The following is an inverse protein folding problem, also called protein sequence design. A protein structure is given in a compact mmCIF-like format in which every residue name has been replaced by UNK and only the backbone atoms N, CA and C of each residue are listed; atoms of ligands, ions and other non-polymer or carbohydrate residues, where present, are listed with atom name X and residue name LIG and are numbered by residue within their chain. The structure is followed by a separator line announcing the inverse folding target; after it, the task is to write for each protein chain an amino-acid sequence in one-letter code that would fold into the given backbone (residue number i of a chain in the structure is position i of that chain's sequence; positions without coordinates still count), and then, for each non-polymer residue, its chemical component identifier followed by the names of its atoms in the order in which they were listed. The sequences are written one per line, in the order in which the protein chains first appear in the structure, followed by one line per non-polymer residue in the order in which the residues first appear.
data_IF_231725121763
#
_entry.id   IF_231725121763
#
_cell.length_a   1.000
_cell.length_b   1.000
_cell.length_c   1.000
_cell.angle_alpha   90.00
_cell.angle_beta   90.00
_cell.angle_gamma   90.00
#
_symmetry.space_group_name_H-M   'P 1'
#
loop_
_entity.id
_entity.type
_entity.pdbx_description
1 polymer ?
#
# COMPACT_ATOMS: atom_id res chain seq x y z
N UNK A 1 18.75 -15.06 -1.39
CA UNK A 1 18.63 -14.31 -0.36
C UNK A 1 18.53 -12.74 -0.62
N UNK A 2 17.59 -11.47 -0.42
CA UNK A 2 17.63 -10.01 -0.71
C UNK A 2 18.21 -9.52 0.94
N UNK A 3 19.69 -9.36 1.46
CA UNK A 3 19.71 -9.16 2.76
C UNK A 3 19.75 -7.69 2.57
N UNK A 4 20.11 -6.59 3.91
CA UNK A 4 20.26 -5.27 3.43
C UNK A 4 21.27 -4.74 2.67
N UNK A 5 22.24 -5.42 3.04
CA UNK A 5 23.77 -5.39 1.91
C UNK A 5 24.38 -5.87 0.98
N UNK A 6 23.50 -6.97 1.00
CA UNK A 6 23.88 -7.92 -0.28
C UNK A 6 22.99 -9.01 -0.74
N UNK A 7 23.04 -9.15 -1.72
CA UNK A 7 22.58 -10.63 -2.25
C UNK A 7 23.41 -11.92 -2.15
N UNK A 8 22.93 -12.68 -1.32
CA UNK A 8 23.68 -13.87 -1.06
C UNK A 8 23.30 -15.18 -1.29
N UNK A 9 23.45 -16.58 -1.39
CA UNK A 9 22.87 -18.02 -1.90
C UNK A 9 23.81 -18.34 -0.23
N UNK A 10 22.66 -18.67 0.45
CA UNK A 10 22.47 -18.87 1.74
C UNK A 10 20.77 -19.73 2.45
N UNK A 11 20.94 -19.90 3.42
CA UNK A 11 20.00 -20.36 4.45
C UNK A 11 19.34 -19.89 5.54
N UNK A 12 18.43 -19.11 5.93
CA UNK A 12 17.64 -18.91 6.67
C UNK A 12 16.74 -19.67 7.77
N UNK A 13 16.67 -19.61 9.12
CA UNK A 13 16.43 -20.23 10.14
C UNK A 13 15.23 -19.26 10.70
N UNK A 14 13.87 -19.35 10.39
CA UNK A 14 13.24 -18.67 11.45
C UNK A 14 12.81 -19.67 12.65
N UNK A 15 12.88 -18.89 14.13
CA UNK A 15 12.01 -19.91 15.37
C UNK A 15 11.32 -18.91 15.98
N UNK A 16 10.31 -19.50 16.71
CA UNK A 16 9.18 -18.69 17.09
C UNK A 16 8.58 -17.55 16.20
N UNK A 17 8.67 -16.81 14.97
CA UNK A 17 8.05 -16.47 14.04
C UNK A 17 9.33 -15.19 13.78
N UNK A 18 10.64 -15.36 14.61
CA UNK A 18 11.52 -14.30 14.64
C UNK A 18 12.94 -14.91 13.51
N UNK A 19 13.93 -14.18 12.47
CA UNK A 19 14.86 -14.67 11.90
C UNK A 19 15.83 -14.74 13.08
N UNK A 20 15.83 -16.37 13.46
CA UNK A 20 17.19 -16.43 14.25
C UNK A 20 18.68 -16.79 13.50
N UNK A 21 18.84 -16.98 12.46
CA UNK A 21 19.88 -17.29 11.95
C UNK A 21 19.73 -17.10 10.48
N UNK A 22 21.37 -16.40 10.06
CA UNK A 22 21.53 -16.59 8.52
C UNK A 22 22.92 -17.13 8.52
N UNK A 23 22.98 -18.33 7.20
CA UNK A 23 24.25 -18.81 7.11
C UNK A 23 24.58 -19.01 5.66
N UNK A 24 25.96 -19.27 4.97
CA UNK A 24 25.83 -19.91 3.88
C UNK A 24 25.27 -20.77 3.63
N UNK A 25 25.01 -21.30 2.06
CA UNK A 25 23.92 -22.28 1.33
C UNK A 25 24.59 -23.90 2.28
N UNK A 26 23.91 -24.24 2.43
CA UNK A 26 24.56 -25.88 3.22
C UNK A 26 25.28 -25.68 5.00
N UNK A 27 25.01 -24.01 5.51
CA UNK A 27 25.96 -24.13 6.64
C UNK A 27 25.02 -24.81 7.93
N UNK A 28 23.94 -24.55 7.66
CA UNK A 28 22.35 -24.66 8.81
C UNK A 28 22.13 -26.27 8.86
N UNK A 29 22.50 -26.78 10.16
CA UNK A 29 21.99 -28.14 10.01
C UNK A 29 20.18 -28.14 10.06
N UNK A 30 20.42 -29.11 9.67
CA UNK A 30 18.09 -29.52 10.04
C UNK A 30 18.30 -30.14 11.23
N UNK A 31 17.23 -29.77 12.04
CA UNK A 31 16.57 -30.34 13.34
C UNK A 31 15.54 -30.91 12.71
N UNK A 32 15.19 -32.57 13.43
CA UNK A 32 14.18 -33.56 13.09
C UNK A 32 12.71 -32.31 13.37
N UNK A 33 12.39 -31.46 14.04
CA UNK A 33 11.36 -30.88 14.42
C UNK A 33 10.93 -29.49 13.69
N UNK A 34 11.80 -29.53 12.43
CA UNK A 34 11.79 -27.96 11.78
C UNK A 34 10.79 -28.67 10.32
N UNK A 35 10.38 -27.40 9.80
CA UNK A 35 9.97 -27.46 8.66
C UNK A 35 11.07 -27.22 7.70
N UNK A 36 11.27 -27.83 6.93
CA UNK A 36 12.39 -27.71 5.76
C UNK A 36 11.49 -27.25 4.39
N UNK A 37 11.93 -26.05 3.68
CA UNK A 37 11.41 -25.44 2.84
C UNK A 37 12.85 -25.25 1.74
N UNK A 38 13.05 -25.83 0.56
CA UNK A 38 13.59 -26.06 -0.44
C UNK A 38 13.48 -25.03 -1.70
N UNK A 39 14.33 -23.92 -1.27
CA UNK A 39 14.47 -22.62 -2.28
C UNK A 39 15.48 -22.59 -3.06
N UNK A 40 16.10 -23.80 -3.63
CA UNK A 40 16.92 -23.88 -4.85
C UNK A 40 16.30 -23.02 -5.65
N UNK A 41 16.70 -21.84 -6.75
CA UNK A 41 16.32 -21.96 -8.16
C UNK A 41 15.78 -20.17 -7.44
N UNK A 42 15.12 -19.80 -6.25
CA UNK A 42 14.10 -19.11 -5.89
C UNK A 42 14.73 -18.18 -5.69
N UNK A 43 14.31 -16.66 -5.22
CA UNK A 43 14.78 -15.48 -4.39
C UNK A 43 13.84 -15.21 -3.35
N UNK A 44 14.63 -15.30 -1.93
CA UNK A 44 14.48 -15.18 -0.99
C UNK A 44 14.54 -14.01 -0.51
N UNK A 45 12.81 -13.05 -0.39
CA UNK A 45 12.86 -11.56 -0.30
C UNK A 45 12.11 -11.14 1.14
N UNK A 46 12.74 -10.55 1.93
CA UNK A 46 11.87 -9.99 3.11
C UNK A 46 10.21 -9.51 2.75
N UNK A 47 9.36 -10.21 3.90
CA UNK A 47 7.56 -9.63 3.07
C UNK A 47 7.29 -8.46 2.53
N UNK A 48 6.52 -8.40 1.81
CA UNK A 48 6.44 -6.90 1.14
C UNK A 48 5.07 -6.60 1.88
N UNK A 49 5.52 -5.05 1.74
CA UNK A 49 4.16 -4.13 3.19
C UNK A 49 3.40 -3.88 2.07
N UNK A 50 2.14 -3.58 1.88
CA UNK A 50 1.01 -2.69 1.26
C UNK A 50 0.36 -1.76 2.02
N UNK A 51 1.23 0.19 1.91
CA UNK A 51 0.71 0.74 2.92
C UNK A 51 -0.75 1.13 2.78
N UNK A 52 -1.01 0.72 1.41
CA UNK A 52 -2.55 1.70 1.47
C UNK A 52 -3.44 0.41 1.25
N UNK A 53 -4.22 0.05 1.51
CA UNK A 53 -5.82 -0.75 1.45
C UNK A 53 -7.02 -0.02 1.81
N UNK A 54 -7.84 -0.91 0.96
CA UNK A 54 -9.31 -0.30 1.04
C UNK A 54 -10.19 -1.73 1.65
N UNK A 55 -9.80 -2.63 2.59
CA UNK A 55 -10.79 -3.92 2.32
C UNK A 55 -11.51 -3.81 3.18
N UNK A 56 -12.64 -2.67 3.18
CA UNK A 56 -14.12 -2.34 3.31
C UNK A 56 -14.69 -2.90 4.44
N UNK A 57 -13.84 -3.83 5.46
CA UNK A 57 -14.47 -4.06 6.95
C UNK A 57 -14.07 -2.87 7.79
N UNK A 58 -15.35 -2.74 8.89
CA UNK A 58 -16.79 -2.92 8.47
C UNK A 58 -17.29 -1.91 7.57
N UNK A 59 -19.07 -3.16 6.77
CA UNK A 59 -19.62 -2.36 6.18
C UNK A 59 -19.65 -2.27 5.12
N UNK A 60 -19.12 -2.86 3.92
CA UNK A 60 -19.26 -3.57 2.63
C UNK A 60 -18.38 -4.85 2.52
N UNK A 61 -18.87 -6.02 2.46
CA UNK A 61 -18.64 -7.31 2.67
C UNK A 61 -18.87 -7.62 1.21
N UNK A 62 -19.39 -7.17 0.32
CA UNK A 62 -19.87 -7.68 -0.80
C UNK A 62 -18.66 -6.99 -1.90
N UNK A 63 -17.81 -6.04 -1.39
CA UNK A 63 -16.75 -5.35 -2.01
C UNK A 63 -15.15 -6.38 -1.71
N UNK A 64 -15.21 -6.24 -0.12
CA UNK A 64 -14.34 -6.89 0.33
C UNK A 64 -14.63 -6.80 1.75
N UNK A 65 -13.58 -7.81 2.44
CA UNK A 65 -13.32 -7.95 3.94
C UNK A 65 -12.45 -8.22 4.22
N UNK A 66 -11.98 -8.12 5.20
CA UNK A 66 -10.24 -8.01 6.33
C UNK A 66 -10.11 -9.88 6.31
N UNK A 67 -10.86 -10.67 6.45
CA UNK A 67 -10.17 -12.11 6.06
C UNK A 67 -9.80 -12.34 3.98
N UNK A 68 -10.97 -11.73 3.26
CA UNK A 68 -10.57 -12.26 2.01
C UNK A 68 -9.40 -11.08 1.77
N UNK A 69 -9.33 -10.20 1.96
CA UNK A 69 -8.36 -9.08 1.06
C UNK A 69 -6.87 -9.28 2.34
N UNK A 70 -6.70 -9.83 3.26
CA UNK A 70 -5.62 -10.70 3.56
C UNK A 70 -4.99 -11.81 2.74
N UNK A 71 -6.20 -12.31 2.44
CA UNK A 71 -6.25 -13.70 1.61
C UNK A 71 -5.88 -13.39 0.47
N UNK A 72 -6.14 -11.98 -0.40
CA UNK A 72 -5.57 -11.59 -1.71
C UNK A 72 -3.72 -10.72 -1.45
N UNK A 73 -4.40 -10.59 -0.22
CA UNK A 73 -2.64 -9.82 -0.11
C UNK A 73 -1.19 -11.14 0.15
N UNK A 74 -1.64 -12.22 0.98
CA UNK A 74 -0.78 -12.99 1.04
C UNK A 74 -0.83 -13.77 -0.44
N UNK A 75 -1.97 -14.04 -1.22
CA UNK A 75 -1.51 -14.63 -2.67
C UNK A 75 -0.51 -13.80 -3.19
N UNK A 76 -0.44 -12.39 -3.23
CA UNK A 76 0.52 -11.53 -3.70
C UNK A 76 1.78 -11.26 -3.12
N UNK A 77 2.51 -12.06 -2.18
CA UNK A 77 3.71 -11.96 -1.84
C UNK A 77 3.29 -10.81 -0.49
N UNK A 78 2.68 -10.13 -0.28
CA UNK A 78 2.19 -8.96 1.01
C UNK A 78 1.71 -10.07 1.94
N UNK A 79 3.16 -9.81 3.13
CA UNK A 79 2.86 -10.20 4.81
C UNK A 79 2.35 -8.89 5.54
N UNK A 80 2.27 -7.72 5.19
CA UNK A 80 1.36 -6.84 5.90
C UNK A 80 0.61 -5.75 5.30
N UNK A 81 -0.24 -5.27 5.99
CA UNK A 81 -0.72 -3.85 4.90
C UNK A 81 -1.38 -2.91 6.12
N UNK A 82 -1.50 -1.81 5.61
CA UNK A 82 -2.33 -0.73 6.15
C UNK A 82 -3.02 -0.28 5.61
N UNK A 83 -4.85 -0.34 5.98
CA UNK A 83 -5.86 -0.13 5.51
C UNK A 83 -6.42 1.00 6.34
N UNK A 84 -7.06 1.44 5.14
CA UNK A 84 -7.86 2.81 5.36
C UNK A 84 -9.21 3.17 6.01
N UNK A 85 -9.60 4.20 6.17
CA UNK A 85 -10.49 4.68 7.35
C UNK A 85 -12.05 4.54 6.64
N UNK A 86 -11.97 4.83 5.56
CA UNK A 86 -13.17 5.20 4.81
C UNK A 86 -14.52 4.23 4.15
N UNK A 87 -14.12 2.93 5.64
CA UNK A 87 -15.23 2.23 5.84
C UNK A 87 -17.08 2.89 5.72
N UNK A 88 -17.80 2.24 6.69
CA UNK A 88 -19.63 2.39 6.86
C UNK A 88 -19.40 1.59 7.91
N UNK A 89 -19.45 2.52 8.79
CA UNK A 89 -18.78 3.30 9.41
C UNK A 89 -17.74 3.99 9.19
N UNK A 90 -16.93 4.86 8.70
CA UNK A 90 -15.92 5.59 8.58
C UNK A 90 -15.30 5.05 10.26
N UNK A 91 -14.07 5.24 10.39
CA UNK A 91 -13.18 4.70 11.35
C UNK A 91 -12.62 5.99 12.02
N UNK A 92 -13.31 6.89 13.13
CA UNK A 92 -12.94 7.85 13.24
C UNK A 92 -12.73 8.13 14.77
N UNK A 93 -12.85 7.29 15.66
CA UNK A 93 -12.66 7.48 17.03
C UNK A 93 -11.52 6.20 16.99
N UNK A 94 -10.78 6.22 18.13
CA UNK A 94 -10.45 5.34 18.83
C UNK A 94 -11.34 3.68 19.58
N UNK A 95 -12.48 3.97 19.93
CA UNK A 95 -13.64 2.91 19.79
C UNK A 95 -13.67 2.05 18.58
N UNK A 96 -13.98 2.96 17.67
CA UNK A 96 -14.00 2.50 16.21
C UNK A 96 -12.93 1.37 15.75
N UNK A 97 -11.60 2.14 16.08
CA UNK A 97 -10.11 1.66 15.52
C UNK A 97 -10.10 0.21 16.58
N UNK A 98 -10.70 0.20 17.94
CA UNK A 98 -10.65 -1.13 18.46
C UNK A 98 -11.62 -2.00 18.08
N UNK A 99 -12.68 -1.85 17.54
CA UNK A 99 -13.84 -2.90 16.86
C UNK A 99 -12.95 -3.44 15.58
N UNK A 100 -12.38 -2.86 14.48
CA UNK A 100 -11.98 -2.83 13.49
C UNK A 100 -10.40 -3.39 13.92
N UNK A 101 -9.98 -3.49 15.07
CA UNK A 101 -8.81 -4.45 15.18
C UNK A 101 -9.17 -5.76 15.77
N UNK A 102 -10.21 -5.94 16.90
CA UNK A 102 -10.97 -7.14 16.97
C UNK A 102 -11.36 -7.98 16.26
N UNK A 103 -11.88 -7.16 14.79
CA UNK A 103 -12.54 -7.85 13.76
C UNK A 103 -11.28 -8.64 12.78
N UNK A 104 -9.81 -7.44 12.94
CA UNK A 104 -9.09 -7.79 11.91
C UNK A 104 -8.18 -9.13 12.75
N UNK A 105 -7.93 -9.05 14.17
CA UNK A 105 -7.52 -10.56 14.87
C UNK A 105 -8.49 -11.70 14.56
N UNK A 106 -9.53 -11.66 14.22
CA UNK A 106 -10.44 -13.13 14.21
C UNK A 106 -10.31 -13.45 12.55
N UNK A 107 -9.90 -12.73 11.72
CA UNK A 107 -10.08 -12.74 10.03
C UNK A 107 -9.08 -12.71 9.76
N UNK A 108 -7.42 -12.21 9.80
CA UNK A 108 -6.49 -11.28 9.03
C UNK A 108 -5.14 -12.89 8.91
N UNK A 109 -4.90 -13.09 7.98
CA UNK A 109 -3.88 -14.46 7.84
C UNK A 109 -2.48 -13.59 7.70
N UNK A 110 -2.24 -12.34 7.46
CA UNK A 110 -1.21 -11.31 7.05
C UNK A 110 -1.77 -10.45 8.50
N UNK A 111 -0.16 -9.58 8.58
CA UNK A 111 -0.30 -8.61 9.60
C UNK A 111 -0.86 -7.39 9.22
N UNK A 112 -1.16 -6.83 9.95
CA UNK A 112 -2.32 -5.48 10.19
C UNK A 112 -1.90 -4.07 10.55
N UNK A 113 -2.19 -2.88 10.04
CA UNK A 113 -2.10 -2.00 10.53
C UNK A 113 -3.31 -1.20 10.18
N UNK A 114 -4.46 -0.17 10.61
CA UNK A 114 -4.85 0.91 10.53
C UNK A 114 -4.71 2.24 10.57
N UNK A 115 -5.23 2.79 9.39
CA UNK A 115 -5.24 4.61 10.05
C UNK A 115 -6.58 5.07 10.49
N UNK A 116 -7.04 6.12 11.64
CA UNK A 116 -7.78 6.49 11.95
C UNK A 116 -7.88 8.08 11.03
N UNK A 117 -9.59 8.09 10.59
CA UNK A 117 -9.64 9.10 9.84
C UNK A 117 -10.14 10.54 10.61
N UNK A 118 -9.35 11.44 9.76
CA UNK A 118 -9.46 12.75 10.47
C UNK A 118 -10.66 13.60 9.98
N UNK A 119 -11.89 14.35 10.57
CA UNK A 119 -12.53 15.38 10.18
C UNK A 119 -12.15 16.65 10.66
N UNK A 120 -13.38 17.17 10.23
CA UNK A 120 -12.51 19.15 10.37
C UNK A 120 -12.56 19.66 12.14
N UNK A 121 -13.20 18.55 12.73
CA UNK A 121 -13.92 18.92 14.15
C UNK A 121 -13.29 17.53 14.98
N UNK A 122 -12.99 16.36 14.98
CA UNK A 122 -12.31 15.15 15.28
C UNK A 122 -10.77 15.01 16.20
N UNK A 123 -10.18 16.45 16.15
CA UNK A 123 -8.99 16.48 17.06
C UNK A 123 -9.06 15.07 17.93
N UNK A 124 -9.78 15.66 18.84
CA UNK A 124 -9.44 15.21 20.42
C UNK A 124 -9.84 13.65 20.57
N UNK A 125 -10.30 13.03 19.65
CA UNK A 125 -10.27 10.97 19.08
C UNK A 125 -9.14 10.94 18.28
N UNK A 126 -8.80 11.42 17.56
CA UNK A 126 -7.43 11.27 16.81
C UNK A 126 -5.53 11.82 17.99
N UNK A 127 -6.05 12.57 19.28
CA UNK A 127 -4.74 12.43 19.74
C UNK A 127 -5.12 11.23 21.07
N UNK A 128 -6.45 10.48 20.94
CA UNK A 128 -6.66 9.42 21.69
C UNK A 128 -6.12 8.50 21.53
N UNK A 129 -5.66 8.12 19.98
CA UNK A 129 -5.55 7.32 19.27
C UNK A 129 -3.91 7.54 18.87
N UNK A 130 -3.50 8.59 18.53
CA UNK A 130 -2.11 8.95 18.29
C UNK A 130 -1.55 9.45 19.56
N UNK A 131 -1.64 10.62 20.02
CA UNK A 131 -1.31 11.23 20.92
C UNK A 131 -1.13 12.74 20.63
N UNK A 132 -0.55 13.27 21.12
CA UNK A 132 0.04 15.14 21.04
C UNK A 132 1.72 14.85 20.80
N UNK A 133 2.46 15.67 20.12
CA UNK A 133 3.92 15.66 19.85
C UNK A 133 4.46 15.65 20.97
N UNK A 134 4.57 16.58 22.38
CA UNK A 134 4.87 16.04 23.49
C UNK A 134 4.62 15.15 24.19
N UNK A 135 3.21 14.28 24.02
CA UNK A 135 3.30 13.10 24.86
C UNK A 135 2.47 11.82 23.55
N UNK A 136 3.45 11.24 22.66
CA UNK A 136 3.16 10.46 21.11
C UNK A 136 2.74 9.17 21.53
N UNK A 137 1.69 8.83 21.54
CA UNK A 137 0.88 7.26 21.82
C UNK A 137 1.49 6.59 20.36
N UNK A 138 1.80 5.21 20.96
CA UNK A 138 1.88 3.79 19.80
C UNK A 138 0.70 2.96 20.33
N UNK A 139 0.08 2.70 19.49
CA UNK A 139 -1.25 1.69 20.25
C UNK A 139 -1.06 0.69 18.97
N UNK A 140 -0.47 -0.76 19.12
CA UNK A 140 -0.51 -1.98 18.22
C UNK A 140 -1.54 -2.02 17.24
N UNK A 141 -1.35 -1.93 16.18
CA UNK A 141 -2.24 -1.66 14.50
C UNK A 141 -2.82 -0.40 14.31
N UNK A 142 -2.31 0.64 14.89
CA UNK A 142 -2.55 2.08 14.72
C UNK A 142 -1.49 2.57 14.09
N UNK A 143 -1.44 3.22 12.39
CA UNK A 143 -0.31 3.52 11.55
C UNK A 143 -0.30 5.13 11.64
N UNK A 144 -1.00 5.65 11.95
CA UNK A 144 -1.04 7.11 11.48
C UNK A 144 -2.38 7.43 11.52
N UNK A 145 -2.53 9.09 11.03
CA UNK A 145 -4.06 9.63 10.74
C UNK A 145 -4.12 9.61 8.97
N UNK A 146 -4.78 9.40 8.96
CA UNK A 146 -5.44 9.67 6.78
C UNK A 146 -6.58 11.17 6.89
N UNK A 147 -5.80 11.64 5.89
CA UNK A 147 -6.96 13.10 5.43
C UNK A 147 -7.42 12.78 4.00
N UNK A 148 -8.31 12.93 3.89
CA UNK A 148 -8.74 13.34 2.59
C UNK A 148 -9.05 14.93 2.41
N UNK A 149 -7.97 14.75 0.82
CA UNK A 149 -8.30 16.70 1.03
C UNK A 149 -9.10 17.41 -0.22
N UNK A 150 -9.79 16.10 -0.67
CA UNK A 150 -10.71 16.20 -1.91
C UNK A 150 -11.75 15.05 -1.75
N UNK A 151 -12.63 15.26 -2.29
CA UNK A 151 -13.80 14.01 -2.16
C UNK A 151 -13.12 12.77 -3.16
N UNK A 152 -13.15 11.99 -2.63
CA UNK A 152 -12.82 10.66 -2.83
C UNK A 152 -14.17 9.45 -2.67
N UNK A 153 -13.73 8.46 -1.96
CA UNK A 153 -14.74 7.33 -1.80
C UNK A 153 -14.86 7.65 -0.42
N UNK A 154 -16.26 7.66 -0.04
CA UNK A 154 -16.61 7.82 1.41
C UNK A 154 -17.05 9.27 1.58
N UNK A 155 -17.08 9.23 2.92
CA UNK A 155 -17.61 10.75 3.72
C UNK A 155 -16.60 11.42 3.93
N UNK A 156 -15.69 11.04 4.29
CA UNK A 156 -14.10 11.46 4.96
C UNK A 156 -13.83 12.57 3.98
N UNK A 157 -14.34 14.28 4.35
CA UNK A 157 -13.26 15.07 3.81
C UNK A 157 -12.41 16.50 4.99
N UNK A 158 -11.69 16.73 4.91
CA UNK A 158 -11.12 17.81 5.50
C UNK A 158 -10.12 18.91 4.19
N UNK A 159 -11.19 19.78 4.13
CA UNK A 159 -10.93 21.06 3.11
C UNK A 159 -10.63 22.41 3.48
N UNK A 160 -10.86 22.69 5.03
CA UNK A 160 -11.07 23.63 5.54
C UNK A 160 -9.18 24.07 6.62
N UNK A 161 -8.42 24.64 6.06
CA UNK A 161 -7.08 24.98 6.21
C UNK A 161 -7.02 25.09 7.59
N UNK A 162 -7.77 25.68 8.36
CA UNK A 162 -7.70 26.03 9.60
C UNK A 162 -7.53 24.04 10.48
N UNK A 163 -8.73 23.87 10.50
CA UNK A 163 -8.92 21.89 10.49
C UNK A 163 -7.82 21.71 10.29
N UNK A 164 -7.24 21.63 8.99
CA UNK A 164 -5.67 21.19 8.04
C UNK A 164 -4.62 21.41 9.33
N UNK A 165 -4.36 22.72 9.27
CA UNK A 165 -3.99 23.70 10.41
C UNK A 165 -3.65 23.06 11.48
N UNK A 166 -4.78 22.75 12.54
CA UNK A 166 -5.00 22.28 13.67
C UNK A 166 -4.47 20.87 13.74
N UNK A 167 -5.09 20.22 13.01
CA UNK A 167 -4.37 18.19 13.09
C UNK A 167 -3.07 18.56 12.68
N UNK A 168 -2.39 19.26 12.21
CA UNK A 168 -1.15 19.38 11.84
C UNK A 168 0.03 19.68 12.99
N UNK A 169 -0.79 20.77 13.88
CA UNK A 169 -0.20 20.80 14.91
C UNK A 169 -0.55 20.02 16.55
N UNK A 170 -1.77 19.91 16.27
CA UNK A 170 -1.90 19.00 17.64
C UNK A 170 -1.62 17.64 18.09
N UNK A 171 -1.55 16.98 16.45
CA UNK A 171 -1.57 15.85 16.50
C UNK A 171 0.24 14.82 16.76
N UNK A 172 0.25 13.60 17.55
CA UNK A 172 1.29 13.14 16.40
C UNK A 172 1.09 12.54 15.40
N UNK A 173 1.63 10.96 15.78
CA UNK A 173 1.69 10.36 14.22
C UNK A 173 2.39 10.64 12.90
N UNK A 174 2.06 9.83 11.87
CA UNK A 174 2.21 10.36 10.49
C UNK A 174 1.07 10.85 10.07
N UNK A 175 1.00 11.41 9.06
CA UNK A 175 -0.16 12.20 8.51
C UNK A 175 -0.33 11.72 7.20
N UNK A 176 -0.92 10.43 6.73
CA UNK A 176 -1.31 10.43 4.97
C UNK A 176 -2.22 11.13 4.27
N UNK A 177 -2.38 11.79 3.23
CA UNK A 177 -3.23 12.91 2.43
C UNK A 177 -2.99 11.87 1.00
N UNK A 178 -4.60 11.92 0.93
CA UNK A 178 -5.04 12.04 -0.38
C UNK A 178 -5.14 13.36 -0.82
N UNK A 179 -4.27 13.69 -1.61
CA UNK A 179 -3.88 15.52 -1.57
C UNK A 179 -4.72 15.98 -3.43
N UNK A 180 -6.22 16.09 -3.56
CA UNK A 180 -6.36 16.59 -4.36
C UNK A 180 -7.45 18.03 -3.96
N UNK A 181 -6.98 19.12 -4.25
CA UNK A 181 -7.74 20.15 -4.06
C UNK A 181 -9.23 20.38 -4.54
N UNK A 182 -9.78 20.53 -2.61
CA UNK A 182 -11.83 20.23 -3.31
C UNK A 182 -12.57 21.72 -4.45
N UNK A 183 -11.82 22.37 -4.13
CA UNK A 183 -12.39 23.74 -4.78
C UNK A 183 -12.11 23.66 -6.17
N UNK A 184 -10.78 23.68 -6.19
CA UNK A 184 -10.57 23.40 -8.20
C UNK A 184 -11.62 22.24 -8.44
N UNK A 185 -11.47 20.88 -8.05
CA UNK A 185 -12.47 20.00 -8.60
C UNK A 185 -14.05 20.60 -8.48
N UNK A 186 -14.46 21.18 -7.56
CA UNK A 186 -15.61 21.17 -7.96
C UNK A 186 -15.87 22.60 -8.88
N UNK A 187 -15.22 23.39 -9.04
CA UNK A 187 -14.78 24.13 -10.70
C UNK A 187 -14.86 23.15 -11.53
N UNK A 188 -13.96 22.54 -11.42
CA UNK A 188 -13.52 21.93 -12.98
C UNK A 188 -14.68 20.87 -13.19
N UNK A 189 -15.74 20.17 -12.30
CA UNK A 189 -16.52 19.33 -12.48
C UNK A 189 -17.65 20.28 -13.27
N UNK A 190 -17.89 21.07 -13.07
CA UNK A 190 -19.06 21.77 -14.02
C UNK A 190 -18.53 21.79 -15.67
N UNK A 191 -17.12 21.07 -16.11
CA UNK A 191 -16.87 21.62 -17.23
C UNK A 191 -17.00 20.41 -17.79
N UNK A 192 -17.03 19.52 -17.04
CA UNK A 192 -17.78 17.65 -17.63
C UNK A 192 -18.76 17.36 -17.50
N UNK A 193 -19.78 18.27 -16.86
CA UNK A 193 -21.11 18.51 -16.71
C UNK A 193 -21.99 18.20 -18.27
N UNK A 194 -22.91 16.42 -18.16
CA UNK A 194 -23.05 15.53 -19.29
C UNK A 194 -21.89 14.79 -20.19
N UNK A 195 -20.74 15.11 -19.81
CA UNK A 195 -20.00 13.98 -20.46
C UNK A 195 -20.14 12.46 -19.69
N UNK A 196 -20.37 11.57 -21.13
CA UNK A 196 -20.22 10.12 -20.07
C UNK A 196 -18.80 9.45 -20.66
N UNK A 197 -18.05 10.01 -21.11
CA UNK A 197 -16.72 9.70 -21.43
C UNK A 197 -15.53 9.58 -20.57
N UNK A 198 -14.83 8.34 -20.87
CA UNK A 198 -14.14 8.28 -19.32
C UNK A 198 -12.59 9.50 -19.43
N UNK A 199 -12.64 9.59 -20.57
CA UNK A 199 -11.82 10.89 -20.10
C UNK A 199 -11.77 12.17 -19.28
N UNK A 200 -13.23 12.59 -19.36
CA UNK A 200 -13.73 13.43 -18.57
C UNK A 200 -13.44 13.22 -16.99
N UNK A 201 -13.20 11.94 -16.41
CA UNK A 201 -13.13 11.90 -15.28
C UNK A 201 -11.38 12.40 -14.90
N UNK A 202 -10.49 11.64 -15.54
CA UNK A 202 -9.13 12.54 -15.11
C UNK A 202 -8.58 14.32 -15.36
N UNK A 203 -9.90 14.60 -16.45
CA UNK A 203 -9.93 15.98 -16.99
C UNK A 203 -10.58 16.89 -15.90
N UNK A 204 -11.34 16.54 -15.27
CA UNK A 204 -11.91 17.71 -13.72
C UNK A 204 -10.92 17.19 -12.60
N UNK A 205 -10.63 16.10 -12.47
CA UNK A 205 -9.14 15.98 -11.28
C UNK A 205 -7.86 16.38 -12.37
N UNK A 206 -7.71 17.21 -12.72
CA UNK A 206 -6.71 17.49 -13.35
C UNK A 206 -5.02 18.05 -12.18
N UNK A 207 -3.59 17.60 -12.73
CA UNK A 207 -2.64 17.73 -12.11
C UNK A 207 -2.67 18.56 -11.43
N UNK A 208 -2.89 19.46 -12.11
CA UNK A 208 -2.76 20.99 -10.80
C UNK A 208 -3.65 21.12 -9.69
N UNK A 209 -4.93 20.15 -9.86
CA UNK A 209 -5.79 19.59 -8.63
C UNK A 209 -4.75 19.38 -7.58
N UNK A 210 -4.24 18.20 -8.20
CA UNK A 210 -3.32 17.18 -7.35
C UNK A 210 -2.27 17.94 -6.61
N UNK A 211 -1.53 18.93 -7.74
CA UNK A 211 -0.44 19.61 -7.02
C UNK A 211 -0.63 20.66 -5.88
N UNK A 212 -1.83 21.61 -6.36
CA UNK A 212 -2.36 22.83 -5.01
C UNK A 212 -2.14 21.71 -4.19
N UNK A 213 -2.97 20.94 -3.91
CA UNK A 213 -2.99 20.24 -2.52
C UNK A 213 -2.27 19.31 -1.85
N UNK A 214 -1.27 18.61 -2.70
CA UNK A 214 0.47 18.38 -2.36
C UNK A 214 1.12 19.91 -1.64
N UNK A 215 1.14 20.87 -2.55
CA UNK A 215 1.93 22.28 -2.15
C UNK A 215 1.54 22.30 -0.71
N UNK A 216 0.01 22.45 -0.57
CA UNK A 216 -0.17 22.84 1.07
C UNK A 216 0.02 21.81 1.99
N UNK A 217 0.10 20.45 1.93
CA UNK A 217 0.68 19.38 2.75
C UNK A 217 2.09 19.71 2.94
N UNK A 218 2.96 20.03 2.09
CA UNK A 218 4.42 19.99 2.13
C UNK A 218 4.36 21.18 3.14
N UNK A 219 3.53 22.75 2.55
CA UNK A 219 3.65 23.36 3.11
C UNK A 219 3.53 23.72 4.70
N UNK A 220 2.24 23.08 5.16
CA UNK A 220 1.78 22.80 6.57
C UNK A 220 3.18 21.71 7.34
N UNK A 221 3.50 20.57 6.62
CA UNK A 221 4.25 19.90 7.34
C UNK A 221 5.68 20.34 7.34
N UNK A 222 6.25 21.69 6.78
CA UNK A 222 6.87 22.32 6.92
C UNK A 222 6.82 23.61 8.65
N UNK A 223 5.47 24.12 8.15
CA UNK A 223 5.21 25.01 9.02
C UNK A 223 5.43 24.21 10.24
N UNK A 224 5.07 23.11 10.65
CA UNK A 224 4.74 22.64 12.14
C UNK A 224 5.61 21.09 11.89
N UNK A 225 6.67 21.11 11.43
CA UNK A 225 7.82 19.77 11.74
C UNK A 225 6.73 18.37 11.62
N UNK A 226 5.74 18.35 11.35
CA UNK A 226 5.08 17.13 10.94
C UNK A 226 5.22 16.36 10.06
N UNK A 227 5.45 14.70 10.41
CA UNK A 227 5.63 14.28 9.20
C UNK A 227 4.30 13.46 8.41
N UNK A 228 4.70 13.85 7.22
CA UNK A 228 4.16 14.22 5.93
C UNK A 228 3.90 12.54 5.01
N UNK A 229 3.27 11.94 5.05
CA UNK A 229 3.16 10.66 3.77
C UNK A 229 2.19 11.41 2.89
N UNK A 230 2.36 11.70 1.43
CA UNK A 230 1.75 12.17 0.37
C UNK A 230 1.24 10.38 -0.56
N UNK A 231 -0.06 10.33 -0.71
CA UNK A 231 -0.67 9.09 -1.40
C UNK A 231 -0.37 9.10 -2.42
N UNK A 232 -0.21 7.80 -3.49
CA UNK A 232 -0.15 7.36 -4.67
C UNK A 232 -0.09 8.37 -5.74
N UNK A 233 0.71 8.93 -5.58
CA UNK A 233 1.40 9.89 -6.70
C UNK A 233 0.73 9.86 -8.03
N UNK A 234 0.46 10.89 -9.02
CA UNK A 234 -0.03 10.31 -10.20
C UNK A 234 0.10 11.26 -11.00
N UNK A 235 0.79 12.47 -10.96
CA UNK A 235 1.39 13.47 -11.89
C UNK A 235 2.84 13.65 -12.18
N UNK A 236 3.68 14.15 -13.04
CA UNK A 236 4.82 14.45 -13.49
C UNK A 236 5.14 15.68 -12.59
N UNK A 237 4.12 16.93 -12.55
CA UNK A 237 4.56 18.41 -11.85
C UNK A 237 4.35 17.86 -10.54
N UNK A 238 3.66 17.03 -9.51
CA UNK A 238 4.07 16.90 -7.93
C UNK A 238 5.05 16.98 -8.23
N UNK A 239 5.27 15.31 -8.69
CA UNK A 239 6.67 14.41 -8.59
C UNK A 239 8.07 15.01 -8.68
N UNK A 240 7.48 16.08 -9.39
CA UNK A 240 9.17 17.35 -10.01
C UNK A 240 9.02 18.07 -8.61
N UNK A 241 7.71 18.81 -8.38
CA UNK A 241 7.46 19.43 -7.08
C UNK A 241 8.11 18.82 -5.85
N UNK A 242 7.86 17.76 -5.57
CA UNK A 242 8.59 17.04 -4.81
C UNK A 242 10.08 17.08 -4.90
N UNK A 243 10.24 16.17 -5.64
CA UNK A 243 11.98 15.97 -6.36
C UNK A 243 12.57 17.65 -5.43
N UNK A 244 12.06 18.72 -5.77
CA UNK A 244 12.75 19.98 -5.65
C UNK A 244 12.46 20.40 -3.83
N UNK A 245 11.53 19.71 -3.33
CA UNK A 245 11.22 20.60 -1.95
C UNK A 245 10.92 19.40 -0.94
N UNK A 246 11.13 18.16 -1.50
CA UNK A 246 11.16 17.15 0.00
C UNK A 246 13.03 16.56 0.15
N UNK A 247 13.79 17.38 0.00
CA UNK A 247 15.17 16.72 0.21
C UNK A 247 15.30 17.36 1.69
N UNK A 248 15.00 18.19 1.50
CA UNK A 248 14.75 18.85 2.88
C UNK A 248 14.21 18.22 4.43
N UNK A 249 14.69 18.74 5.55
CA UNK A 249 15.63 18.33 6.44
C UNK A 249 15.03 17.10 7.21
N UNK A 250 15.86 15.91 7.23
CA UNK A 250 15.44 14.82 8.20
C UNK A 250 14.92 15.27 9.73
N UNK A 251 14.04 14.46 10.38
CA UNK A 251 14.15 14.72 11.69
C UNK A 251 15.57 14.19 12.30
N UNK A 252 15.06 14.59 13.70
CA UNK A 252 16.79 14.59 14.19
C UNK A 252 16.83 13.10 14.21
N UNK A 253 16.04 11.96 14.73
CA UNK A 253 16.14 10.47 14.56
C UNK A 253 16.63 10.07 12.91
N UNK A 254 16.94 10.70 11.92
CA UNK A 254 17.38 10.89 10.10
C UNK A 254 16.50 10.39 9.27
N UNK A 255 15.38 10.23 9.82
CA UNK A 255 14.14 9.79 8.57
C UNK A 255 13.82 11.44 8.46
N UNK A 256 13.30 11.49 6.35
CA UNK A 256 12.73 12.38 6.32
C UNK A 256 11.60 12.82 6.80
N UNK A 257 10.92 14.09 6.80
CA UNK A 257 9.99 15.16 7.43
C UNK A 257 9.02 14.20 6.61
N UNK A 258 8.86 14.50 4.79
CA UNK A 258 8.29 14.23 3.86
C UNK A 258 8.24 12.75 2.77
N UNK A 259 7.46 11.96 2.82
CA UNK A 259 7.38 10.68 2.37
C UNK A 259 6.64 10.59 1.19
N UNK A 260 6.32 9.60 0.33
CA UNK A 260 5.49 9.49 -0.89
C UNK A 260 5.75 8.28 -1.38
N UNK A 261 4.53 7.79 -2.14
CA UNK A 261 4.19 6.36 -2.44
C UNK A 261 3.92 6.66 -4.07
N UNK A 262 3.85 5.64 -5.10
CA UNK A 262 3.42 5.65 -6.31
C UNK A 262 2.69 3.82 -6.35
N UNK A 263 1.68 3.84 -7.39
CA UNK A 263 1.19 2.91 -7.91
C UNK A 263 1.56 2.03 -8.68
N UNK A 264 1.62 0.72 -9.07
CA UNK A 264 1.35 0.03 -9.94
C UNK A 264 0.86 0.50 -11.43
N UNK A 265 -0.95 0.42 -10.93
CA UNK A 265 -1.83 1.37 -11.67
C UNK A 265 -0.49 2.13 -12.28
N UNK A 266 -0.69 3.42 -12.20
CA UNK A 266 0.31 4.71 -12.30
C UNK A 266 1.73 4.46 -13.00
N UNK A 267 2.35 3.26 -12.70
CA UNK A 267 3.24 2.92 -13.46
C UNK A 267 3.34 2.46 -14.58
N UNK A 268 2.11 1.57 -15.06
CA UNK A 268 1.93 1.09 -15.99
C UNK A 268 0.99 1.56 -17.01
N UNK A 269 -0.10 1.90 -16.48
CA UNK A 269 -1.08 2.40 -17.30
C UNK A 269 -1.30 3.91 -17.78
N UNK A 270 -1.91 4.45 -19.24
CA UNK A 270 -1.67 5.89 -19.40
C UNK A 270 -3.35 6.16 -20.14
N UNK A 271 -3.33 7.34 -20.87
CA UNK A 271 -4.52 7.48 -21.23
C UNK A 271 -5.37 6.79 -22.30
N UNK A 272 -3.98 5.63 -23.44
CA UNK A 272 -4.77 4.49 -24.13
C UNK A 272 -5.26 4.05 -23.50
N UNK A 273 -4.63 3.41 -22.57
CA UNK A 273 -4.83 2.32 -21.61
C UNK A 273 -6.49 2.64 -21.26
N UNK A 274 -6.70 3.55 -20.52
CA UNK A 274 -7.96 4.41 -19.93
C UNK A 274 -8.88 4.55 -20.94
N UNK A 275 -9.05 4.65 -21.89
CA UNK A 275 -9.38 4.77 -23.41
C UNK A 275 -10.43 3.60 -23.92
N UNK A 276 -9.11 2.37 -23.62
CA UNK A 276 -9.84 0.99 -24.04
C UNK A 276 -10.33 0.06 -22.94
N UNK A 277 -9.76 0.38 -21.41
CA UNK A 277 -10.52 -0.49 -20.85
C UNK A 277 -11.24 0.31 -19.90
N UNK A 278 -11.76 1.94 -19.84
CA UNK A 278 -12.65 2.12 -19.45
C UNK A 278 -12.84 2.25 -18.15
N UNK A 279 -14.09 2.57 -17.42
CA UNK A 279 -14.25 2.58 -15.51
C UNK A 279 -13.62 1.47 -15.18
N UNK A 280 -13.05 0.00 -15.58
CA UNK A 280 -11.91 -0.68 -15.14
C UNK A 280 -10.86 -0.09 -14.70
N UNK A 281 -9.95 1.05 -15.33
CA UNK A 281 -9.30 1.83 -15.17
C UNK A 281 -9.64 3.20 -13.74
N UNK A 282 -10.80 3.46 -14.35
CA UNK A 282 -11.18 4.59 -13.15
C UNK A 282 -10.75 4.57 -11.59
N UNK A 283 -10.20 5.22 -11.22
CA UNK A 283 -9.46 5.45 -9.57
C UNK A 283 -9.53 6.91 -9.57
N UNK A 284 -9.11 7.16 -7.87
CA UNK A 284 -9.01 8.44 -7.30
C UNK A 284 -7.72 8.11 -6.41
N UNK A 285 -6.80 9.25 -7.10
CA UNK A 285 -6.71 9.98 -8.25
C UNK A 285 -6.49 9.22 -9.74
N UNK A 286 -6.60 10.30 -11.02
CA UNK A 286 -7.11 8.97 -12.03
C UNK A 286 -5.66 8.43 -12.30
N UNK A 287 -5.72 7.68 -13.33
CA UNK A 287 -4.84 7.28 -14.21
C UNK A 287 -4.39 8.11 -15.22
N UNK A 288 -3.15 8.89 -15.79
CA UNK A 288 -2.86 10.18 -16.77
C UNK A 288 -2.54 9.98 -17.86
N UNK A 289 -1.40 10.87 -18.24
CA UNK A 289 -0.86 10.68 -19.70
C UNK A 289 0.65 9.88 -19.29
N UNK A 290 1.02 9.56 -20.77
CA UNK A 290 2.29 8.59 -20.73
C UNK A 290 3.30 9.40 -20.11
N UNK A 291 3.55 10.72 -20.21
CA UNK A 291 4.55 11.55 -20.48
C UNK A 291 4.70 11.34 -18.48
N UNK A 292 3.32 11.77 -17.60
CA UNK A 292 3.20 11.36 -16.12
C UNK A 292 4.11 10.15 -15.78
N UNK A 293 3.53 9.03 -16.48
CA UNK A 293 4.14 7.94 -15.84
C UNK A 293 5.75 7.99 -16.28
N UNK A 294 6.45 8.56 -16.97
CA UNK A 294 7.87 8.25 -17.32
C UNK A 294 8.63 8.75 -16.49
N UNK A 295 7.96 10.11 -15.92
CA UNK A 295 8.20 11.13 -14.97
C UNK A 295 8.13 10.20 -13.57
N UNK A 296 7.29 9.80 -13.14
CA UNK A 296 7.06 8.93 -12.02
C UNK A 296 7.96 8.07 -11.33
N UNK A 297 8.30 7.00 -12.80
CA UNK A 297 9.05 6.01 -13.01
C UNK A 297 10.82 6.24 -12.35
N UNK A 298 11.18 8.01 -12.80
CA UNK A 298 11.92 8.42 -12.88
C UNK A 298 12.45 9.05 -11.58
N UNK A 299 11.06 9.40 -10.68
CA UNK A 299 11.41 10.13 -9.59
C UNK A 299 11.56 8.46 -8.54
N UNK A 300 10.56 7.60 -8.79
CA UNK A 300 10.47 6.28 -8.27
C UNK A 300 12.68 5.92 -8.24
N UNK A 301 13.18 5.67 -9.61
CA UNK A 301 14.36 5.08 -9.63
C UNK A 301 15.00 5.80 -8.62
N UNK A 302 15.06 7.28 -8.73
CA UNK A 302 16.07 8.79 -7.96
C UNK A 302 15.67 8.62 -6.94
N UNK A 303 15.08 8.05 -6.04
CA UNK A 303 14.44 7.89 -4.48
C UNK A 303 13.68 9.25 -4.06
N UNK A 304 13.08 10.26 -4.55
CA UNK A 304 12.38 10.57 -4.93
C UNK A 304 10.88 10.35 -4.21
N UNK A 305 10.62 9.38 -4.64
CA UNK A 305 9.44 8.45 -4.23
C UNK A 305 9.97 7.08 -3.73
N UNK A 306 9.63 7.19 -2.46
CA UNK A 306 10.36 6.15 -1.23
C UNK A 306 9.56 4.66 -1.55
N UNK A 307 8.15 4.59 -2.00
CA UNK A 307 7.67 3.57 -1.98
C UNK A 307 6.92 3.08 -2.77
N UNK A 308 6.31 2.12 -3.19
CA UNK A 308 5.04 1.05 -3.84
C UNK A 308 3.77 0.68 -3.14
N UNK A 309 2.53 1.43 -3.52
CA UNK A 309 1.47 0.98 -2.52
C UNK A 309 0.38 0.35 -3.89
N UNK A 310 -0.57 -0.10 -3.35
CA UNK A 310 -1.58 -0.24 -4.02
C UNK A 310 -2.89 0.09 -4.09
N UNK A 311 -3.42 0.98 -3.26
CA UNK A 311 -4.51 1.53 -3.27
C UNK A 311 -5.72 0.70 -3.44
N UNK A 312 -5.26 -0.80 -3.25
CA UNK A 312 -6.43 -1.58 -3.49
C UNK A 312 -8.02 -1.33 -2.76
N UNK A 313 -8.41 -0.95 -3.89
CA UNK A 313 -9.54 -0.42 -3.38
C UNK A 313 -10.95 -0.97 -4.44
N UNK A 314 -11.26 -2.43 -4.15
CA UNK A 314 -12.48 -3.03 -5.00
C UNK A 314 -13.85 -2.32 -4.75
N UNK A 315 -14.26 -2.72 -6.28
CA UNK A 315 -15.32 -2.66 -6.43
C UNK A 315 -16.27 -3.78 -7.38
N UNK A 316 -17.22 -4.00 -6.73
CA UNK A 316 -18.31 -4.96 -8.24
C UNK A 316 -18.17 -4.72 -9.49
N UNK A 317 -18.26 -5.77 -10.57
CA UNK A 317 -18.18 -5.72 -12.03
C UNK A 317 -19.44 -4.93 -11.98
N UNK A 318 -20.54 -5.25 -11.59
CA UNK A 318 -21.49 -4.83 -11.50
C UNK A 318 -21.75 -3.27 -11.63
N UNK A 319 -21.04 -2.57 -10.06
CA UNK A 319 -21.28 -1.14 -9.90
C UNK A 319 -20.22 -0.76 -10.64
N UNK A 320 -19.47 -1.47 -11.23
CA UNK A 320 -18.44 -0.71 -12.72
C UNK A 320 -19.15 -0.83 -13.87
N UNK A 321 -20.01 -1.42 -14.08
CA UNK A 321 -20.53 -1.65 -15.47
C UNK A 321 -21.39 -0.75 -15.75
N UNK A 322 -21.85 0.33 -14.92
CA UNK A 322 -22.59 1.99 -15.00
C UNK A 322 -22.27 2.90 -16.02
N UNK A 323 -20.85 2.38 -15.77
CA UNK A 323 -20.05 3.81 -16.94
C UNK A 323 -19.80 4.78 -15.87
N UNK A 324 -19.30 5.83 -16.85
CA UNK A 324 -18.83 7.21 -16.18
C UNK A 324 -20.20 7.92 -16.56
N UNK A 325 -20.72 9.06 -15.38
CA UNK A 325 -20.07 9.30 -14.28
C UNK A 325 -20.18 8.10 -13.03
N UNK A 326 -21.56 7.43 -13.41
CA UNK A 326 -21.92 6.30 -12.15
C UNK A 326 -21.28 5.54 -11.49
N UNK A 327 -20.35 4.88 -12.34
CA UNK A 327 -19.39 4.11 -11.77
C UNK A 327 -18.11 4.71 -10.78
N UNK A 328 -18.07 3.86 -9.55
CA UNK A 328 -17.14 3.99 -8.81
C UNK A 328 -15.97 3.87 -8.66
N UNK A 329 -14.77 5.11 -8.31
CA UNK A 329 -13.57 5.03 -8.66
C UNK A 329 -12.61 4.01 -7.70
N UNK A 330 -11.77 3.46 -7.83
CA UNK A 330 -11.17 1.95 -7.20
C UNK A 330 -11.24 0.89 -8.37
N UNK A 331 -10.07 -0.03 -7.77
CA UNK A 331 -10.05 -1.02 -8.31
C UNK A 331 -9.22 -2.04 -7.59
N UNK A 332 -8.88 -3.35 -7.38
CA UNK A 332 -7.82 -4.25 -7.18
C UNK A 332 -6.66 -4.15 -7.85
N UNK A 333 -5.73 -4.41 -6.67
CA UNK A 333 -4.00 -4.13 -6.44
C UNK A 333 -3.32 -5.20 -6.07
N UNK A 334 -3.86 -5.15 -4.67
CA UNK A 334 -3.03 -5.51 -3.90
C UNK A 334 -1.95 -7.02 -3.88
N UNK A 335 -3.28 -8.10 -4.90
CA UNK A 335 -2.84 -9.41 -5.24
C UNK A 335 -1.48 -9.44 -6.32
N UNK A 336 -1.27 -8.33 -7.42
CA UNK A 336 -0.65 -8.42 -8.86
C UNK A 336 0.14 -6.90 -8.21
N UNK A 337 0.64 -6.42 -7.79
CA UNK A 337 1.62 -5.46 -7.37
C UNK A 337 3.22 -6.07 -7.53
N UNK A 338 3.60 -6.87 -6.90
CA UNK A 338 4.72 -7.98 -6.85
C UNK A 338 4.92 -8.00 -8.16
N UNK A 339 4.28 -8.92 -8.78
CA UNK A 339 4.06 -9.78 -9.82
C UNK A 339 3.85 -8.81 -11.27
N UNK A 340 3.89 -7.66 -11.08
CA UNK A 340 4.11 -6.41 -12.12
C UNK A 340 5.50 -6.06 -12.19
N UNK A 341 5.48 -5.45 -10.66
CA UNK A 341 7.12 -5.07 -10.29
C UNK A 341 8.30 -6.15 -10.91
N UNK A 342 7.91 -7.06 -10.39
CA UNK A 342 8.70 -8.70 -10.66
C UNK A 342 9.16 -8.48 -12.48
N UNK A 343 7.99 -8.26 -12.92
CA UNK A 343 7.71 -8.59 -14.16
C UNK A 343 8.73 -7.00 -15.21
N UNK A 344 8.91 -5.77 -14.33
CA UNK A 344 10.06 -4.62 -14.54
C UNK A 344 11.05 -5.23 -14.35
N UNK A 345 11.29 -5.53 -13.19
CA UNK A 345 12.63 -6.57 -13.22
C UNK A 345 13.13 -7.53 -14.36
N UNK A 346 12.33 -8.23 -14.98
CA UNK A 346 12.54 -9.42 -16.11
C UNK A 346 12.94 -8.27 -16.99
N UNK A 347 11.92 -7.41 -17.49
CA UNK A 347 12.31 -6.17 -18.35
C UNK A 347 13.61 -5.23 -18.23
N UNK A 348 14.53 -5.65 -17.36
CA UNK A 348 15.33 -4.63 -17.04
C UNK A 348 15.00 -3.25 -16.60
N UNK A 349 13.94 -2.82 -16.43
CA UNK A 349 13.66 -1.31 -16.14
C UNK A 349 13.60 -1.20 -14.23
N UNK A 350 14.16 -1.86 -13.53
CA UNK A 350 14.41 -1.52 -12.28
C UNK A 350 15.52 -2.84 -11.68
N UNK A 351 16.23 -2.94 -10.18
CA UNK A 351 16.34 -4.55 -9.79
C UNK A 351 15.56 -5.11 -8.74
N UNK A 352 16.18 -6.74 -8.66
CA UNK A 352 15.21 -6.93 -7.09
C UNK A 352 15.33 -6.54 -6.51
N UNK A 353 16.56 -5.69 -5.84
CA UNK A 353 16.92 -4.89 -4.87
C UNK A 353 16.02 -3.36 -4.87
N UNK A 354 16.19 -2.94 -5.88
CA UNK A 354 14.94 -1.88 -6.20
C UNK A 354 13.48 -2.28 -5.73
N UNK A 355 12.94 -3.12 -5.92
CA UNK A 355 11.53 -3.75 -5.50
C UNK A 355 11.47 -4.28 -4.52
N UNK A 356 12.67 -4.84 -3.45
CA UNK A 356 12.49 -5.06 -2.31
C UNK A 356 12.74 -3.82 -1.04
N UNK A 357 13.27 -2.79 -1.66
CA UNK A 357 13.71 -1.43 -0.81
C UNK A 357 11.91 -0.86 -1.07
N UNK A 358 11.60 -0.87 -2.73
CA UNK A 358 10.38 0.11 -2.74
C UNK A 358 8.89 -0.76 -1.83
N UNK A 359 8.67 -1.66 -1.88
CA UNK A 359 7.59 -2.27 -1.30
C UNK A 359 7.92 -2.94 -0.08
N UNK A 360 9.36 -3.18 0.56
CA UNK A 360 9.46 -3.73 2.01
C UNK A 360 9.96 -2.79 3.13
N UNK A 361 11.50 -2.55 2.29
CA UNK A 361 12.52 -1.61 3.52
C UNK A 361 12.34 -0.35 3.35
N UNK A 362 12.05 0.62 2.46
CA UNK A 362 11.21 1.75 2.67
C UNK A 362 10.10 1.94 3.30
N UNK A 363 9.06 1.20 3.15
CA UNK A 363 8.02 1.36 3.62
C UNK A 363 7.67 1.13 5.26
N UNK A 364 8.59 0.01 5.62
CA UNK A 364 9.06 0.07 7.28
C UNK A 364 9.84 1.17 7.85
N UNK A 365 10.52 1.51 7.12
CA UNK A 365 11.55 2.73 7.64
C UNK A 365 10.29 3.98 7.63
N UNK A 366 9.24 4.32 6.54
CA UNK A 366 8.17 5.51 6.44
C UNK A 366 7.49 5.68 7.60
N UNK A 367 7.19 4.32 7.56
CA UNK A 367 5.65 4.24 8.93
C UNK A 367 6.64 3.77 10.02
N UNK A 368 8.10 3.68 10.63
CA UNK A 368 9.01 3.26 11.31
C UNK A 368 8.29 1.72 12.14
N UNK A 369 8.08 0.68 11.24
CA UNK A 369 7.58 -0.62 11.95
C UNK A 369 8.77 -1.23 12.55
N UNK A 370 8.57 -1.69 13.77
CA UNK A 370 9.47 -2.43 14.48
C UNK A 370 9.45 -3.60 13.79
N UNK A 371 10.65 -4.13 13.73
CA UNK A 371 10.94 -5.60 13.55
C UNK A 371 10.70 -6.03 11.99
N UNK A 372 10.14 -5.08 10.85
CA UNK A 372 9.79 -5.64 9.61
C UNK A 372 10.29 -4.89 8.30
N UNK A 373 10.80 -5.67 7.62
CA UNK A 373 10.99 -5.01 6.19
C UNK A 373 12.31 -5.42 5.76
N UNK A 374 12.77 -6.44 6.45
CA UNK A 374 14.47 -6.99 6.31
C UNK A 374 14.72 -8.23 6.50
N UNK A 375 15.80 -8.75 5.99
CA UNK A 375 16.09 -10.18 6.14
C UNK A 375 17.23 -9.97 6.94
N UNK A 376 17.01 -9.50 8.48
CA UNK A 376 18.28 -9.46 9.50
C UNK A 376 17.92 -10.81 10.79
N UNK A 377 18.73 -10.73 11.46
CA UNK A 377 18.47 -11.81 12.58
C UNK A 377 18.03 -10.50 13.53
N UNK A 378 16.97 -11.20 14.46
CA UNK A 378 15.77 -10.41 15.39
C UNK A 378 15.01 -9.92 14.65
N UNK A 379 14.60 -9.74 12.70
CA UNK A 379 13.76 -9.19 12.77
C UNK A 379 12.56 -10.55 12.28
N UNK A 380 10.88 -10.15 12.48
CA UNK A 380 10.36 -10.95 11.82
C UNK A 380 10.32 -11.74 10.97
N UNK A 381 9.79 -13.00 10.79
CA UNK A 381 10.23 -13.88 10.17
C UNK A 381 8.83 -13.76 8.99
N UNK A 382 8.80 -12.66 8.58
CA UNK A 382 7.63 -12.93 7.01
C UNK A 382 8.53 -12.59 6.11
N UNK A 383 8.33 -13.39 5.38
CA UNK A 383 9.36 -13.82 3.86
C UNK A 383 8.50 -13.94 2.92
N UNK A 384 9.06 -13.71 1.55
CA UNK A 384 8.49 -14.47 0.58
C UNK A 384 9.41 -14.66 -0.40
N UNK A 385 9.34 -16.33 -0.97
CA UNK A 385 9.68 -16.99 -2.21
C UNK A 385 9.36 -16.53 -3.50
N UNK A 386 10.01 -15.89 -4.08
CA UNK A 386 9.87 -15.49 -5.68
C UNK A 386 10.59 -16.42 -6.92
N UNK A 387 9.60 -17.08 -7.72
CA UNK A 387 10.25 -17.57 -8.98
C UNK A 387 9.71 -15.98 -9.93
N UNK A 388 11.82 -15.99 -10.46
CA UNK A 388 11.38 -15.28 -11.34
C UNK A 388 11.58 -15.45 -12.84
N UNK A 389 11.37 -17.27 -12.91
CA UNK A 389 11.34 -17.62 -14.71
C UNK A 389 9.32 -17.50 -14.22
N UNK A 390 8.56 -17.91 -13.59
CA UNK A 390 7.41 -18.39 -13.83
C UNK A 390 6.75 -17.62 -14.22
N UNK A 391 5.89 -17.66 -15.45
CA UNK A 391 4.81 -16.88 -16.31
C UNK A 391 4.03 -17.22 -16.22
N UNK A 392 2.83 -16.24 -16.14
CA UNK A 392 1.07 -16.91 -15.78
C UNK A 392 0.31 -15.13 -16.11
N UNK A 393 -0.38 -15.18 -17.49
CA UNK A 393 -1.37 -14.62 -17.86
C UNK A 393 -2.67 -13.82 -16.58
N UNK A 394 -2.69 -12.87 -15.94
CA UNK A 394 -3.15 -12.72 -15.16
C UNK A 394 -5.32 -12.77 -15.63
N UNK A 395 -5.69 -13.48 -14.88
CA UNK A 395 -7.21 -13.87 -15.37
C UNK A 395 -8.25 -14.07 -14.23
N UNK A 396 -9.04 -12.99 -14.20
CA UNK A 396 -9.94 -12.70 -13.19
C UNK A 396 -10.40 -14.05 -12.85
N UNK A 397 -10.64 -15.43 -13.13
CA UNK A 397 -10.83 -16.55 -12.50
C UNK A 397 -9.99 -16.77 -11.46
N UNK A 398 -8.57 -16.45 -11.67
CA UNK A 398 -7.93 -16.89 -10.42
C UNK A 398 -7.58 -16.20 -9.56
N UNK A 399 -8.53 -14.98 -9.10
CA UNK A 399 -8.37 -13.62 -8.00
C UNK A 399 -8.63 -14.50 -7.06
N UNK A 400 -8.21 -13.89 -5.62
CA UNK A 400 -8.79 -14.23 -4.51
C UNK A 400 -9.32 -12.82 -4.26
N UNK A 401 -9.06 -11.90 -4.78
CA UNK A 401 -9.88 -10.39 -4.21
C UNK A 401 -11.49 -10.96 -4.65
N UNK A 402 -12.23 -10.35 -3.79
CA UNK A 402 -13.33 -10.91 -3.20
C UNK A 402 -14.49 -10.45 -4.74
N UNK A 403 -13.88 -9.16 -5.46
CA UNK A 403 -15.01 -8.92 -6.36
C UNK A 403 -14.41 -9.85 -7.36
N UNK A 404 -13.42 -10.48 -7.91
CA UNK A 404 -13.11 -11.73 -8.64
C UNK A 404 -12.61 -11.26 -9.84
N UNK A 405 -11.77 -9.87 -9.82
CA UNK A 405 -11.54 -9.53 -11.36
C UNK A 405 -10.39 -8.54 -11.05
N UNK A 406 -9.30 -8.47 -11.88
CA UNK A 406 -8.05 -7.53 -11.46
C UNK A 406 -8.06 -6.47 -13.28
N UNK A 407 -7.71 -4.99 -12.62
CA UNK A 407 -7.27 -4.51 -13.63
C UNK A 407 -5.99 -4.84 -14.77
N UNK A 408 -4.68 -5.86 -14.55
CA UNK A 408 -4.23 -6.37 -15.29
C UNK A 408 -4.63 -7.82 -15.96
N UNK A 409 -5.98 -7.99 -15.92
CA UNK A 409 -6.59 -9.20 -16.41
C UNK A 409 -6.36 -9.20 -17.73
N UNK A 410 -5.48 -9.95 -18.61
CA UNK A 410 -5.16 -10.40 -19.96
C UNK A 410 -3.71 -10.27 -20.52
N UNK A 411 -2.71 -9.82 -19.28
CA UNK A 411 -1.64 -9.27 -19.91
C UNK A 411 -0.56 -10.58 -18.61
N UNK A 412 0.43 -10.99 -19.67
CA UNK A 412 1.49 -11.79 -18.95
C UNK A 412 2.59 -11.14 -18.32
N UNK A 413 3.06 -11.75 -16.79
CA UNK A 413 3.64 -11.45 -16.18
C UNK A 413 4.58 -12.06 -15.86
N UNK A 414 6.21 -11.96 -15.76
CA UNK A 414 7.02 -12.78 -15.34
C UNK A 414 7.49 -12.42 -13.98
N UNK A 415 7.83 -13.50 -12.93
CA UNK A 415 8.11 -13.17 -11.87
C UNK A 415 6.74 -13.01 -10.90
N UNK A 416 6.92 -14.63 -10.17
CA UNK A 416 5.51 -14.36 -9.10
C UNK A 416 5.90 -15.17 -7.52
N UNK A 417 5.09 -14.30 -6.60
CA UNK A 417 5.52 -15.02 -5.20
C UNK A 417 4.77 -16.69 -5.66
N UNK A 418 5.97 -17.61 -5.24
CA UNK A 418 5.33 -19.11 -5.10
C UNK A 418 5.28 -19.72 -3.42
N UNK A 419 5.96 -18.69 -2.19
CA UNK A 419 5.52 -19.00 -0.97
C UNK A 419 5.32 -17.68 -0.15
N UNK A 420 4.21 -17.83 0.93
CA UNK A 420 4.12 -16.31 1.40
C UNK A 420 4.20 -17.20 3.38
N UNK A 421 5.21 -16.31 3.67
CA UNK A 421 5.71 -16.65 5.03
C UNK A 421 5.12 -15.43 6.03
N UNK A 422 4.35 -15.47 7.15
CA UNK A 422 4.09 -14.60 8.35
C UNK A 422 4.28 -15.17 9.16
N UNK A 423 5.10 -14.65 9.94
CA UNK A 423 5.46 -14.70 11.48
C UNK A 423 6.14 -15.97 11.52
N UNK A 424 6.47 -16.54 10.73
CA UNK A 424 7.55 -17.67 10.34
C UNK A 424 6.61 -18.68 10.41
N UNK A 425 5.10 -18.71 9.62
CA UNK A 425 3.94 -19.52 9.15
C UNK A 425 3.72 -19.26 7.66
N UNK A 426 4.18 -20.49 6.97
CA UNK A 426 4.05 -20.21 5.52
C UNK A 426 2.08 -20.40 5.39
N UNK A 427 1.41 -18.90 5.07
CA UNK A 427 0.22 -18.73 4.76
C UNK A 427 -0.21 -19.01 3.71
N UNK A 428 0.26 -19.10 2.12
CA UNK A 428 -0.21 -18.98 0.87
C UNK A 428 1.51 -19.71 -0.14
N UNK A 429 0.43 -20.67 -0.80
CA UNK A 429 1.92 -21.48 -1.94
C UNK A 429 1.18 -21.33 -3.24
N UNK A 430 2.41 -20.97 -3.94
CA UNK A 430 1.86 -21.30 -5.66
C UNK A 430 3.23 -22.49 -5.79
N UNK A 431 1.87 -23.90 -6.47
CA UNK A 431 2.99 -25.14 -7.37
C UNK A 431 2.35 -25.72 -8.30
N UNK A 432 2.88 -26.29 -8.62
CA UNK A 432 2.55 -27.04 -10.05
C UNK A 432 1.05 -27.76 -9.58
N UNK A 433 1.05 -28.55 -8.26
CA UNK A 433 -0.18 -29.09 -7.73
C UNK A 433 -1.41 -28.05 -7.71
N UNK A 434 -1.31 -27.08 -7.65
CA UNK A 434 -1.84 -25.64 -6.70
C UNK A 434 -3.01 -24.78 -8.51
N UNK A 435 -1.77 -25.19 -9.22
CA UNK A 435 -2.03 -24.29 -10.46
C UNK A 435 -1.72 -22.79 -9.99
N UNK A 436 -2.07 -21.84 -11.00
CA UNK A 436 -2.30 -20.47 -11.03
C UNK A 436 -2.37 -19.56 -10.18
N UNK A 437 -3.78 -20.40 -9.31
CA UNK A 437 -4.44 -19.35 -7.90
C UNK A 437 -3.56 -19.74 -7.27
N UNK A 438 -2.95 -20.63 -6.97
CA UNK A 438 -2.00 -21.24 -5.39
C UNK A 438 -3.51 -22.01 -4.18
N UNK A 439 -2.75 -21.99 -3.24
CA UNK A 439 -3.86 -22.51 -1.83
C UNK A 439 -3.59 -21.72 -0.79
N UNK A 440 -4.16 -21.27 0.33
CA UNK A 440 -3.96 -21.09 1.64
C UNK A 440 -3.56 -22.14 2.52
N UNK A 441 -3.13 -22.11 3.45
CA UNK A 441 -2.40 -22.96 4.12
C UNK A 441 -2.75 -23.01 5.97
N UNK A 442 -3.39 -21.82 6.09
CA UNK A 442 -3.70 -21.61 7.64
C UNK A 442 -5.62 -20.87 7.39
N UNK A 443 -6.11 -21.05 8.70
CA UNK A 443 -7.23 -20.91 8.99
C UNK A 443 -7.29 -19.19 9.27
N UNK A 444 -8.62 -18.34 8.85
CA UNK A 444 -8.59 -16.92 9.21
C UNK A 444 -8.32 -17.01 10.93
N UNK A 445 -7.66 -15.86 10.81
CA UNK A 445 -7.24 -15.30 12.20
C UNK A 445 -5.93 -15.93 13.01
N UNK A 446 -5.85 -17.36 12.35
CA UNK A 446 -4.55 -17.87 12.81
C UNK A 446 -3.08 -17.39 13.17
N UNK A 447 -2.72 -16.50 12.12
CA UNK A 447 -1.17 -15.64 12.26
C UNK A 447 -1.21 -14.34 12.15
N UNK A 448 -1.86 -13.45 11.57
CA UNK A 448 -2.00 -11.92 11.53
C UNK A 448 -2.13 -11.28 12.78
N UNK A 449 -0.92 -10.47 12.80
CA UNK A 449 -0.82 -10.19 13.75
C UNK A 449 -1.33 -8.43 13.75
N UNK A 450 -1.39 -7.49 14.53
CA UNK A 450 -1.55 -5.73 15.16
C UNK A 450 0.20 -5.31 14.26
N UNK A 451 0.55 -4.42 13.50
CA UNK A 451 1.86 -3.98 13.51
C UNK A 451 2.27 -2.97 14.83
N UNK A 452 2.83 -3.19 15.29
CA UNK A 452 3.96 -2.42 15.90
C UNK A 452 4.78 -1.22 15.37
N UNK A 453 4.17 0.23 15.41
CA UNK A 453 5.43 1.16 15.08
C UNK A 453 5.96 1.88 16.41
N UNK A 454 7.13 2.55 16.36
CA UNK A 454 7.35 3.70 17.06
C UNK A 454 6.52 4.75 17.12
N UNK A 455 6.98 4.91 18.57
CA UNK A 455 6.06 6.09 18.80
C UNK A 455 6.47 7.56 18.28
N UNK A 456 5.97 8.37 17.33
CA UNK A 456 5.96 9.25 16.27
C UNK A 456 6.14 10.47 17.09
N UNK A 457 7.00 11.05 17.46
CA UNK A 457 7.80 12.19 17.82
C UNK A 457 7.51 13.81 16.92
#
# INVERSE_FOLDING_TARGET
MLLPDATKQGDLRITNGIIAEIGDAGSLDNHDDEMFVDGTGLHLLPGIIDPQVHFRDPGQPEKEDLGSGSIAAASGGVTSFLDMPNNVPSITTLEGMQGKLATAAAKCITNYGFFIGATEDNVADLQEAVGTRENPIAIPGICGIKIFMGVSTGTLLVSDKTALERIFTETAGLIAVHAEDEDRMAERRKLIEGRTDIAAHAYYRDDITALMATKLSVELAHKTGHRLHILHLTSGIEADYLNDHCSLPSMADGYPIITTEVLPQHLTFDETDVDEHGVRLQMNPPIRYAKDREILWQRLVDGTIQCIATDHAPHTLEAKSKGFPEAPSGMPGVETSLPVMLNYVNQGRCSLEDVTRWMSTNVADCYQMIGKGKLEVGYDGDVVLVDMDYRAVVEDKNCWARVGWNPFSGRELTGWPVLTVVEGVPVFERSEGTGQKGRILVEPGEVGKPLLMEPWK
#
